data_IF_879936611380
#
_entry.id   IF_879936611380
#
_cell.length_a   1.000
_cell.length_b   1.000
_cell.length_c   1.000
_cell.angle_alpha   90.00
_cell.angle_beta   90.00
_cell.angle_gamma   90.00
#
_symmetry.space_group_name_H-M   'P 1'
#
loop_
_entity.id
_entity.type
_entity.pdbx_description
1 polymer ?
#
# COMPACT_ATOMS: atom_id res chain seq x y z
N UNK A 1 -5.72 11.52 -3.15
CA UNK A 1 -5.07 10.47 -4.18
C UNK A 1 -3.89 10.71 -4.98
N UNK A 2 -2.83 10.54 -4.63
CA UNK A 2 -1.55 10.38 -5.65
C UNK A 2 -1.88 9.26 -6.43
N UNK A 3 -0.77 9.44 -7.75
CA UNK A 3 -0.91 8.92 -8.44
C UNK A 3 0.79 7.79 -7.98
N UNK A 4 1.08 8.58 -7.33
CA UNK A 4 3.06 7.61 -7.29
C UNK A 4 2.91 6.63 -6.09
N UNK A 5 2.55 5.11 -5.45
CA UNK A 5 3.04 4.71 -4.74
C UNK A 5 3.65 5.25 -3.84
N UNK A 6 2.86 4.96 -2.36
CA UNK A 6 3.10 5.52 -1.03
C UNK A 6 3.71 4.62 -0.19
N UNK A 7 4.91 4.67 0.56
CA UNK A 7 5.43 3.59 1.64
C UNK A 7 5.10 4.04 2.87
N UNK A 8 4.80 3.08 3.41
CA UNK A 8 4.66 3.75 5.64
C UNK A 8 5.58 3.22 5.95
N UNK A 9 7.05 3.89 6.52
CA UNK A 9 7.41 3.14 7.15
C UNK A 9 7.43 3.57 8.64
N UNK A 10 7.04 2.49 9.57
CA UNK A 10 6.51 2.89 11.00
C UNK A 10 7.58 2.17 11.94
N UNK A 11 8.04 3.57 12.75
CA UNK A 11 9.11 2.81 13.76
C UNK A 11 8.33 3.70 15.34
N UNK A 12 7.96 2.65 15.47
CA UNK A 12 7.22 2.86 17.11
C UNK A 12 5.86 2.94 16.98
N UNK A 13 4.85 3.77 17.78
CA UNK A 13 3.21 3.82 17.77
C UNK A 13 2.84 4.11 16.80
N UNK A 14 1.49 3.44 15.64
CA UNK A 14 0.51 4.16 15.15
C UNK A 14 -0.60 3.79 15.37
N UNK A 15 -1.02 4.66 16.04
CA UNK A 15 -2.22 5.14 16.88
C UNK A 15 -3.37 5.92 16.44
N UNK A 16 -5.00 5.67 16.46
CA UNK A 16 -5.75 6.52 15.80
C UNK A 16 -5.17 6.83 14.58
N UNK A 17 -5.37 8.05 14.61
CA UNK A 17 -5.02 8.82 13.18
C UNK A 17 -3.65 8.26 12.65
N UNK A 18 -2.66 7.76 13.24
CA UNK A 18 -1.80 7.04 12.58
C UNK A 18 -1.47 6.14 12.37
N UNK A 19 -2.53 5.52 12.66
CA UNK A 19 -2.93 3.65 12.02
C UNK A 19 -3.65 4.22 11.09
N UNK A 20 -4.54 5.08 10.83
CA UNK A 20 -5.42 5.44 9.87
C UNK A 20 -4.48 6.24 8.12
N UNK A 21 -3.44 6.44 8.98
CA UNK A 21 -2.73 7.22 8.29
C UNK A 21 -1.82 6.25 7.09
N UNK A 22 -0.98 5.14 8.43
CA UNK A 22 -0.22 3.89 7.45
C UNK A 22 -1.47 2.98 6.74
N UNK A 23 -2.33 2.96 6.81
CA UNK A 23 -3.76 2.19 6.76
C UNK A 23 -4.48 2.73 4.97
N UNK A 24 -4.09 4.11 4.76
CA UNK A 24 -4.22 5.40 3.35
C UNK A 24 -2.99 4.94 2.88
N UNK A 25 -1.87 4.51 2.89
CA UNK A 25 -0.36 4.05 2.15
C UNK A 25 -0.45 2.72 1.45
N UNK A 26 0.07 2.61 0.48
CA UNK A 26 0.01 1.49 -0.47
C UNK A 26 0.56 0.65 0.08
N UNK A 27 1.96 0.69 1.08
CA UNK A 27 2.56 -0.90 1.40
C UNK A 27 3.14 -0.14 2.83
N UNK A 28 3.19 -0.94 3.71
CA UNK A 28 3.42 -0.56 5.04
C UNK A 28 4.82 -1.61 5.07
N UNK A 29 5.59 -1.02 5.96
CA UNK A 29 6.81 -1.46 6.40
C UNK A 29 6.57 -1.18 7.97
N UNK A 30 6.99 -2.31 8.73
CA UNK A 30 7.24 -1.22 10.30
C UNK A 30 8.61 -1.93 10.49
N UNK A 31 8.88 -1.40 12.00
CA UNK A 31 10.09 -2.09 12.69
C UNK A 31 8.99 -3.17 13.53
N UNK A 32 10.11 -4.03 14.12
CA UNK A 32 9.72 -5.14 15.12
C UNK A 32 8.65 -4.72 16.69
N UNK A 33 9.29 -3.34 16.61
CA UNK A 33 8.81 -2.65 17.84
C UNK A 33 7.65 -1.90 17.91
N UNK A 34 7.34 -2.04 16.50
CA UNK A 34 6.09 -0.74 16.65
C UNK A 34 4.60 -1.52 16.81
N UNK A 35 3.49 -0.55 17.59
CA UNK A 35 2.57 -1.23 18.19
C UNK A 35 1.22 -0.05 17.18
N UNK A 36 0.06 -0.76 16.81
CA UNK A 36 -0.83 -0.51 16.17
C UNK A 36 -2.09 -1.01 16.98
N UNK A 37 -2.80 0.07 16.70
CA UNK A 37 -4.35 0.18 16.98
C UNK A 37 -5.27 1.82 16.63
N UNK A 38 -6.41 1.18 17.06
CA UNK A 38 -7.62 2.32 17.35
C UNK A 38 -8.31 2.43 18.31
N UNK A 39 -7.50 3.44 19.39
CA UNK A 39 -8.10 3.07 20.76
C UNK A 39 -9.37 4.75 20.47
N UNK A 40 -9.84 5.25 19.71
CA UNK A 40 -10.34 5.99 19.65
C UNK A 40 -11.83 6.06 20.86
N UNK A 41 -12.22 4.42 20.75
CA UNK A 41 -13.49 4.30 21.58
C UNK A 41 -13.38 4.54 23.02
N UNK A 42 -12.08 3.97 23.29
CA UNK A 42 -11.87 4.93 25.00
C UNK A 42 -12.14 6.46 25.10
N UNK A 43 -11.96 7.21 23.85
CA UNK A 43 -12.73 8.79 24.21
C UNK A 43 -14.25 8.59 23.89
N UNK A 44 -14.63 7.71 23.38
CA UNK A 44 -16.42 7.73 23.50
C UNK A 44 -16.63 7.99 21.55
N UNK A 45 -15.53 7.98 20.86
CA UNK A 45 -15.57 8.14 19.34
C UNK A 45 -14.99 6.68 18.57
N UNK A 46 -15.33 6.74 16.92
CA UNK A 46 -14.91 5.82 16.17
C UNK A 46 -13.74 6.76 15.58
N UNK A 47 -13.16 5.81 14.64
CA UNK A 47 -11.59 6.18 13.69
C UNK A 47 -12.19 7.59 12.79
N UNK A 48 -12.11 8.43 12.39
CA UNK A 48 -12.93 9.23 11.43
C UNK A 48 -12.06 9.60 10.54
N UNK A 49 -10.78 8.85 10.00
CA UNK A 49 -10.25 9.09 8.69
C UNK A 49 -9.65 8.07 7.89
N UNK A 50 -10.82 6.78 8.00
CA UNK A 50 -11.02 5.73 7.47
C UNK A 50 -10.49 4.70 7.64
N UNK A 51 -10.05 4.30 9.26
CA UNK A 51 -9.54 3.05 9.29
C UNK A 51 -10.84 1.85 9.36
N UNK A 52 -12.23 2.61 10.05
CA UNK A 52 -13.41 1.34 9.56
C UNK A 52 -13.68 0.99 8.58
N UNK A 53 -13.18 1.69 7.25
CA UNK A 53 -13.43 1.05 5.99
C UNK A 53 -11.78 0.49 5.65
N UNK A 54 -11.03 0.84 5.40
CA UNK A 54 -10.19 0.28 4.90
C UNK A 54 -9.38 -0.80 6.01
N UNK A 55 -9.62 -0.70 7.18
CA UNK A 55 -8.97 -2.18 7.66
C UNK A 55 -9.84 -2.93 7.77
N UNK A 56 -10.87 -2.83 7.11
CA UNK A 56 -11.98 -4.27 6.76
C UNK A 56 -11.49 -5.22 5.12
N UNK A 57 -10.73 -4.17 4.19
CA UNK A 57 -10.03 -4.83 3.02
C UNK A 57 -8.46 -5.30 3.26
N UNK A 58 -7.80 -4.85 4.63
CA UNK A 58 -6.78 -5.63 5.05
C UNK A 58 -6.75 -6.31 5.63
N UNK A 59 -7.63 -6.31 7.06
CA UNK A 59 -7.28 -7.46 8.14
C UNK A 59 -8.82 -8.42 8.08
N UNK A 60 -9.83 -8.06 7.36
CA UNK A 60 -11.48 -8.35 7.62
C UNK A 60 -12.00 -8.05 8.10
N UNK A 61 -13.38 -8.30 8.11
CA UNK A 61 -14.24 -7.56 9.20
C UNK A 61 -14.37 -7.86 10.76
N UNK A 62 -13.71 -9.32 11.00
CA UNK A 62 -13.97 -9.65 12.33
C UNK A 62 -12.65 -8.77 12.93
N UNK A 63 -11.28 -9.03 12.66
CA UNK A 63 -10.67 -8.43 13.11
C UNK A 63 -10.52 -6.83 12.96
N UNK A 64 -10.94 -6.40 12.05
CA UNK A 64 -11.26 -5.36 12.16
C UNK A 64 -12.80 -4.63 13.36
N UNK A 65 -13.64 -5.41 13.67
CA UNK A 65 -14.36 -5.61 14.81
C UNK A 65 -13.63 -5.35 15.99
N UNK A 66 -12.93 -6.38 16.08
CA UNK A 66 -11.85 -6.64 17.16
C UNK A 66 -11.18 -5.34 17.45
N UNK A 67 -10.30 -4.95 16.62
CA UNK A 67 -9.57 -3.80 17.36
C UNK A 67 -10.54 -2.40 17.14
N UNK A 68 -11.04 -2.29 16.78
CA UNK A 68 -11.86 -0.96 16.94
C UNK A 68 -13.15 -0.83 17.93
N UNK A 69 -13.64 -2.19 18.42
CA UNK A 69 -14.51 -2.28 19.53
C UNK A 69 -13.97 -2.56 20.51
N UNK A 70 -12.37 -2.97 21.05
CA UNK A 70 -11.78 -3.32 21.72
C UNK A 70 -10.75 -1.69 22.20
N UNK A 71 -10.62 -1.23 21.41
CA UNK A 71 -9.48 -0.43 21.33
C UNK A 71 -7.83 -0.60 21.55
N UNK A 72 -7.75 -1.81 21.83
CA UNK A 72 -6.26 -2.23 21.69
C UNK A 72 -5.55 -2.35 20.93
N UNK A 73 -4.38 -2.17 21.72
CA UNK A 73 -3.21 -2.65 20.33
C UNK A 73 -2.63 -4.24 20.55
N UNK A 74 -1.87 -3.94 18.96
CA UNK A 74 -1.36 -5.19 18.71
C UNK A 74 0.32 -4.79 18.39
N UNK A 75 0.91 -5.79 18.41
CA UNK A 75 2.70 -5.48 17.86
C UNK A 75 2.72 -5.70 16.32
N UNK A 76 3.98 -5.74 16.20
CA UNK A 76 4.15 -5.83 14.96
C UNK A 76 4.08 -7.01 14.26
N UNK A 77 4.05 -8.26 15.10
CA UNK A 77 4.43 -9.02 14.56
C UNK A 77 2.45 -9.83 14.67
N UNK A 78 1.90 -9.76 15.40
CA UNK A 78 0.65 -9.65 14.58
C UNK A 78 0.10 -8.94 13.86
N UNK A 79 0.07 -7.47 13.56
CA UNK A 79 -0.34 -6.56 12.73
C UNK A 79 0.30 -7.63 11.28
N UNK A 80 1.69 -7.87 10.82
CA UNK A 80 2.16 -8.81 9.73
C UNK A 80 1.24 -10.54 9.98
N UNK A 81 1.29 -10.77 10.75
CA UNK A 81 0.08 -12.27 10.63
C UNK A 81 -1.11 -11.56 10.51
N UNK A 82 -2.12 -10.58 10.43
CA UNK A 82 -3.22 -10.42 10.00
C UNK A 82 -3.42 -9.72 8.71
N UNK A 83 -2.27 -9.58 7.98
CA UNK A 83 -2.00 -8.61 7.06
C UNK A 83 -2.35 -7.42 7.09
N UNK A 84 -2.19 -6.50 8.50
CA UNK A 84 -2.01 -4.96 8.49
C UNK A 84 -0.86 -4.60 8.09
N UNK A 85 0.18 -5.28 7.78
CA UNK A 85 1.54 -4.88 7.65
C UNK A 85 1.71 -5.75 6.62
N UNK A 86 2.99 -5.18 5.74
CA UNK A 86 3.85 -5.83 4.52
C UNK A 86 4.78 -6.98 4.73
N UNK A 87 5.53 -5.50 5.23
CA UNK A 87 6.74 -6.36 6.14
C UNK A 87 7.34 -5.71 7.67
N UNK A 88 7.86 -6.76 8.06
CA UNK A 88 9.17 -6.60 9.48
C UNK A 88 10.22 -6.50 9.37
N UNK A 89 11.01 -5.38 9.83
CA UNK A 89 11.97 -5.65 10.33
C UNK A 89 12.87 -4.82 11.56
N UNK A 90 13.91 -5.18 11.46
CA UNK A 90 14.72 -3.59 12.78
C UNK A 90 15.07 -2.86 12.52
N UNK A 91 14.39 -2.07 13.95
CA UNK A 91 14.17 -0.41 13.29
C UNK A 91 15.64 0.02 12.88
N UNK A 92 17.29 -0.64 13.02
CA UNK A 92 18.20 -0.30 12.03
C UNK A 92 17.90 -0.51 10.53
N UNK A 93 17.14 -1.58 10.24
CA UNK A 93 17.23 -2.26 8.76
C UNK A 93 16.07 -0.93 8.39
N UNK A 94 15.04 -0.54 9.46
CA UNK A 94 13.41 0.00 8.57
C UNK A 94 13.74 0.75 7.64
N UNK A 95 14.80 2.28 7.80
CA UNK A 95 14.84 2.66 7.03
C UNK A 95 15.72 2.20 5.25
N UNK A 96 16.48 1.56 5.48
CA UNK A 96 17.25 0.71 4.32
C UNK A 96 16.66 0.39 3.65
N UNK A 97 15.95 -0.39 4.12
CA UNK A 97 14.75 -1.52 3.30
C UNK A 97 13.89 -1.04 3.00
N UNK A 98 13.10 0.23 3.26
CA UNK A 98 11.71 1.11 2.80
C UNK A 98 12.41 1.78 1.77
N UNK A 99 13.93 2.19 1.49
CA UNK A 99 14.58 3.13 0.74
C UNK A 99 15.14 1.91 -0.68
N UNK A 100 15.12 0.69 -0.11
CA UNK A 100 16.04 -0.20 -1.38
C UNK A 100 14.61 -0.14 -1.87
N UNK A 101 13.47 -0.69 -1.46
CA UNK A 101 12.20 -1.13 -1.87
C UNK A 101 11.66 0.49 -2.92
N UNK A 102 11.26 1.57 -2.15
CA UNK A 102 10.96 2.89 -2.52
C UNK A 102 12.29 2.99 -4.06
N UNK A 103 13.73 2.38 -4.10
CA UNK A 103 14.06 2.79 -5.04
C UNK A 103 13.72 1.72 -6.29
N UNK A 104 13.29 0.73 -6.17
CA UNK A 104 13.06 -0.44 -6.91
C UNK A 104 11.97 -0.20 -7.76
N UNK A 105 10.61 0.18 -6.85
CA UNK A 105 9.67 0.96 -7.33
C UNK A 105 9.72 2.11 -8.63
N UNK A 106 10.73 2.92 -7.97
CA UNK A 106 10.87 4.60 -8.57
C UNK A 106 12.19 4.69 -9.62
N UNK A 107 12.38 2.85 -10.41
CA UNK A 107 13.45 2.84 -11.31
C UNK A 107 12.32 2.06 -12.70
N UNK A 108 10.84 2.37 -12.15
CA UNK A 108 9.93 1.91 -13.12
C UNK A 108 9.32 3.42 -13.98
N UNK A 109 8.57 3.26 -15.17
CA UNK A 109 7.94 4.09 -15.49
C UNK A 109 6.60 4.75 -14.73
N UNK A 110 7.12 6.13 -14.21
CA UNK A 110 5.87 6.80 -13.55
C UNK A 110 4.39 6.78 -13.59
N UNK A 111 4.39 6.92 -15.25
CA UNK A 111 3.13 6.75 -15.89
C UNK A 111 2.30 5.40 -15.37
N UNK A 112 3.10 4.29 -15.99
CA UNK A 112 2.96 3.12 -15.64
C UNK A 112 2.66 2.55 -14.25
N UNK A 113 3.41 3.37 -13.58
CA UNK A 113 3.25 2.93 -11.39
C UNK A 113 1.82 3.72 -11.36
N UNK A 114 1.25 4.59 -12.04
CA UNK A 114 0.18 5.45 -11.80
C UNK A 114 -1.05 4.63 -12.43
N UNK A 115 -1.02 4.10 -13.57
CA UNK A 115 -2.00 3.68 -14.14
C UNK A 115 -1.79 2.12 -13.71
N UNK A 116 -0.88 1.46 -12.96
CA UNK A 116 -0.85 0.06 -12.31
C UNK A 116 -1.63 0.27 -10.99
N UNK A 117 -1.71 1.47 -10.30
CA UNK A 117 -2.10 1.67 -8.90
C UNK A 117 -3.02 1.96 -9.15
N UNK A 118 -3.72 2.98 -9.83
CA UNK A 118 -5.18 3.12 -9.76
C UNK A 118 -6.22 1.76 -10.05
N UNK A 119 -5.65 0.99 -11.02
CA UNK A 119 -6.06 -0.19 -11.53
C UNK A 119 -6.40 -0.67 -10.08
N UNK A 120 -4.99 -1.00 -9.82
CA UNK A 120 -5.28 -2.40 -8.50
C UNK A 120 -6.05 -1.73 -7.15
N UNK A 121 -6.60 -0.84 -7.23
CA UNK A 121 -7.25 0.24 -6.43
C UNK A 121 -8.51 -0.18 -6.51
N UNK A 122 -8.65 -0.08 -8.04
CA UNK A 122 -10.27 -0.41 -8.26
C UNK A 122 -11.18 -1.56 -7.95
N UNK A 123 -10.36 -2.53 -7.72
CA UNK A 123 -10.64 -3.54 -6.73
C UNK A 123 -11.00 -3.71 -5.39
N UNK A 124 -11.06 -2.56 -4.84
CA UNK A 124 -11.72 -1.86 -3.74
C UNK A 124 -12.68 -1.43 -3.71
N UNK A 125 -13.03 -1.13 -4.82
CA UNK A 125 -14.55 -0.54 -4.84
C UNK A 125 -15.51 -1.51 -5.72
N UNK A 126 -15.09 -2.23 -6.54
CA UNK A 126 -15.76 -2.77 -7.55
C UNK A 126 -15.68 -4.25 -7.46
N UNK A 127 -16.91 -4.76 -8.08
CA UNK A 127 -16.71 -6.38 -8.42
C UNK A 127 -15.68 -6.89 -9.11
N UNK A 128 -15.24 -8.44 -9.06
CA UNK A 128 -14.44 -8.98 -9.98
C UNK A 128 -14.37 -8.51 -11.48
N UNK A 129 -15.75 -8.74 -12.06
CA UNK A 129 -15.91 -8.49 -13.56
C UNK A 129 -15.70 -7.49 -13.83
N UNK A 130 -16.32 -6.71 -13.06
CA UNK A 130 -15.93 -5.14 -13.74
C UNK A 130 -14.69 -4.50 -13.21
N UNK A 131 -13.64 -5.02 -12.42
CA UNK A 131 -12.30 -4.51 -12.31
C UNK A 131 -11.71 -5.41 -13.49
N UNK A 132 -11.73 -6.08 -13.92
CA UNK A 132 -10.92 -7.13 -15.05
C UNK A 132 -11.51 -5.88 -16.36
N UNK A 133 -12.49 -5.48 -16.55
CA UNK A 133 -13.26 -4.94 -17.50
C UNK A 133 -11.94 -3.43 -17.31
N UNK A 134 -12.11 -2.48 -15.98
CA UNK A 134 -11.14 -1.94 -15.75
C UNK A 134 -9.64 -2.28 -15.93
N UNK A 135 -9.29 -3.42 -15.36
CA UNK A 135 -7.55 -3.80 -15.79
C UNK A 135 -7.51 -3.48 -17.42
N UNK A 136 -8.35 -4.52 -18.00
CA UNK A 136 -8.23 -4.44 -19.45
C UNK A 136 -8.45 -3.00 -20.47
N UNK A 137 -8.90 -2.33 -20.16
CA UNK A 137 -8.93 -0.89 -20.38
C UNK A 137 -7.67 -0.63 -20.12
N UNK A 138 -7.43 -0.44 -19.48
CA UNK A 138 -5.94 0.57 -18.84
C UNK A 138 -4.95 -0.38 -19.09
N UNK A 139 -4.60 -1.50 -19.12
CA UNK A 139 -3.68 -2.24 -20.08
C UNK A 139 -3.62 -2.07 -21.93
N UNK A 140 -4.72 -1.75 -22.05
CA UNK A 140 -4.70 -1.15 -23.64
C UNK A 140 -4.68 -0.73 -24.24
N UNK A 141 -4.35 0.65 -22.83
CA UNK A 141 -4.64 2.25 -22.98
C UNK A 141 -2.99 2.39 -23.23
N UNK A 142 -2.03 1.34 -22.54
CA UNK A 142 -0.49 1.52 -22.25
C UNK A 142 0.29 0.94 -23.67
N UNK A 143 -0.39 0.67 -24.95
CA UNK A 143 -0.37 0.20 -26.01
C UNK A 143 0.35 1.40 -26.82
N UNK A 144 1.42 1.45 -27.40
CA UNK A 144 2.02 2.42 -27.84
C UNK A 144 2.37 3.46 -26.74
N UNK A 145 2.71 3.63 -25.84
CA UNK A 145 3.00 4.60 -25.14
C UNK A 145 5.10 4.63 -25.40
N UNK A 146 5.08 5.56 -25.02
CA UNK A 146 6.41 5.96 -25.24
C UNK A 146 7.13 5.05 -24.36
N UNK A 147 7.14 4.73 -23.28
CA UNK A 147 7.57 3.61 -22.17
C UNK A 147 7.48 2.85 -22.17
N UNK A 148 6.54 2.10 -22.87
CA UNK A 148 5.80 0.61 -23.63
C UNK A 148 7.08 0.31 -24.51
N UNK A 149 7.30 1.04 -25.89
CA UNK A 149 8.35 0.79 -26.88
C UNK A 149 9.88 0.93 -25.78
N UNK A 150 9.61 1.76 -25.11
CA UNK A 150 11.37 1.45 -24.55
C UNK A 150 11.35 0.55 -23.98
N UNK A 151 10.73 -0.20 -22.75
CA UNK A 151 10.20 -1.33 -22.35
C UNK A 151 10.61 -2.80 -22.76
N UNK A 152 10.00 -2.59 -23.45
CA UNK A 152 9.94 -3.81 -24.76
C UNK A 152 11.16 -4.13 -25.45
N UNK A 153 12.02 -2.86 -25.90
CA UNK A 153 13.30 -2.80 -26.83
C UNK A 153 14.28 -3.08 -25.54
N UNK A 154 14.06 -2.41 -24.64
CA UNK A 154 15.29 -3.06 -23.83
C UNK A 154 15.17 -4.12 -23.33
N UNK A 155 14.01 -4.72 -22.71
CA UNK A 155 13.66 -6.22 -23.15
C UNK A 155 14.40 -6.99 -23.55
N UNK A 156 13.71 -7.17 -24.80
CA UNK A 156 14.56 -7.68 -26.35
C UNK A 156 16.24 -7.83 -26.19
N UNK A 157 17.00 -6.07 -26.14
CA UNK A 157 18.34 -6.26 -26.36
C UNK A 157 19.11 -6.28 -25.22
N UNK A 158 17.96 -7.01 -23.88
CA UNK A 158 18.64 -6.98 -22.88
C UNK A 158 19.73 -5.96 -21.58
N UNK A 159 18.65 -4.90 -21.98
CA UNK A 159 19.64 -3.63 -21.81
C UNK A 159 18.39 -2.96 -20.67
N UNK A 160 18.86 -2.15 -19.61
CA UNK A 160 18.14 -1.21 -18.90
C UNK A 160 16.79 -0.07 -19.49
N UNK A 161 16.27 -0.15 -19.20
CA UNK A 161 15.34 0.77 -20.09
C UNK A 161 15.39 2.21 -19.35
N UNK A 162 15.36 3.46 -20.08
CA UNK A 162 15.58 4.52 -19.85
C UNK A 162 14.34 5.29 -19.57
N UNK A 163 13.10 4.97 -18.61
CA UNK A 163 11.71 5.51 -18.97
C UNK A 163 11.83 7.29 -19.26
N UNK A 164 11.15 8.05 -20.22
CA UNK A 164 10.77 9.25 -20.41
C UNK A 164 9.29 9.91 -19.60
N UNK A 165 8.56 8.27 -19.17
CA UNK A 165 7.45 8.97 -18.25
C UNK A 165 6.28 9.53 -18.76
N UNK A 166 6.04 8.84 -20.02
CA UNK A 166 5.04 9.03 -21.33
C UNK A 166 4.23 8.34 -21.52
#
# INVERSE_FOLDING_TARGET
NLSTPVIAAINGFALGGGCEVACSCDIRISSDRSRFGTPEINLGLIPGYGATQRLVHLVGYGKTMELIMTGEMIDAAEAHRIGLVDHVCTPDELRNFTVKMARTIGSKSSMVLGVGKTTIRAALDVGLTEGIGVELEHFSNLFGSQDQIIGVNAFINRETAEWQHE
#
